data_IF_033109744126
#
_entry.id   IF_033109744126
#
_cell.length_a   1.000
_cell.length_b   1.000
_cell.length_c   1.000
_cell.angle_alpha   90.00
_cell.angle_beta   90.00
_cell.angle_gamma   90.00
#
_symmetry.space_group_name_H-M   'P 1'
#
loop_
_entity.id
_entity.type
_entity.pdbx_description
1 polymer ?
#
# COMPACT_ATOMS: atom_id res chain seq x y z
N UNK A 1 -20.73 -97.13 -6.00
CA UNK A 1 -20.65 -95.84 -5.57
C UNK A 1 -21.09 -95.66 -3.85
N UNK A 2 -20.24 -95.70 -2.86
CA UNK A 2 -20.24 -95.56 -1.50
C UNK A 2 -18.95 -94.80 -1.11
N UNK A 3 -18.87 -93.60 -0.85
CA UNK A 3 -17.75 -92.96 -0.65
C UNK A 3 -17.29 -92.73 0.74
N UNK A 4 -16.08 -93.59 1.40
CA UNK A 4 -15.87 -93.93 2.28
C UNK A 4 -14.74 -92.43 3.32
N UNK A 5 -15.57 -90.76 3.62
CA UNK A 5 -14.87 -89.86 4.08
C UNK A 5 -13.73 -90.90 5.58
N UNK A 6 -12.84 -90.71 5.37
CA UNK A 6 -11.93 -90.60 6.55
C UNK A 6 -11.38 -89.73 6.93
N UNK A 7 -11.78 -89.01 7.94
CA UNK A 7 -11.40 -87.40 8.51
C UNK A 7 -10.04 -87.94 9.20
N UNK A 8 -9.03 -87.68 8.89
CA UNK A 8 -7.91 -88.31 9.60
C UNK A 8 -6.91 -86.52 9.90
N UNK A 9 -6.58 -86.06 10.99
CA UNK A 9 -5.75 -85.54 11.82
C UNK A 9 -5.67 -84.08 11.42
N UNK A 10 -6.66 -83.48 12.60
CA UNK A 10 -6.24 -81.84 13.17
C UNK A 10 -4.54 -82.00 13.59
N UNK A 11 -3.50 -81.43 13.16
CA UNK A 11 -2.43 -80.79 13.40
C UNK A 11 -2.24 -79.98 14.19
N UNK A 12 -2.34 -79.83 15.26
CA UNK A 12 -2.11 -77.99 15.72
C UNK A 12 -0.72 -77.66 15.88
N UNK A 13 -0.45 -76.92 14.47
CA UNK A 13 1.22 -75.93 14.66
C UNK A 13 0.92 -75.05 14.89
N UNK A 14 1.23 -75.12 16.35
CA UNK A 14 2.07 -74.11 17.26
C UNK A 14 3.08 -73.17 16.57
N UNK A 15 3.04 -72.88 16.03
CA UNK A 15 4.66 -71.62 15.38
C UNK A 15 4.19 -70.61 15.61
N UNK A 16 4.93 -69.63 16.35
CA UNK A 16 5.33 -67.91 16.40
C UNK A 16 4.20 -67.29 16.05
N UNK A 17 4.22 -65.97 17.14
CA UNK A 17 4.40 -64.34 17.31
C UNK A 17 5.41 -64.02 17.01
N UNK A 18 5.18 -63.42 15.30
CA UNK A 18 6.38 -63.10 15.12
C UNK A 18 5.73 -61.90 13.38
N UNK A 19 4.93 -61.55 13.39
CA UNK A 19 4.40 -61.07 11.75
C UNK A 19 5.30 -59.20 12.69
N UNK A 20 6.59 -59.06 12.46
CA UNK A 20 6.91 -57.96 12.33
C UNK A 20 5.99 -57.62 10.99
N UNK A 21 4.88 -56.74 11.07
CA UNK A 21 4.68 -55.96 9.98
C UNK A 21 5.74 -54.78 9.93
N UNK A 22 6.48 -54.92 9.27
CA UNK A 22 7.41 -54.00 8.58
C UNK A 22 6.30 -52.65 7.90
N UNK A 23 5.52 -52.00 8.71
CA UNK A 23 4.98 -50.90 8.60
C UNK A 23 5.39 -50.43 6.63
N UNK A 24 5.26 -50.91 5.55
CA UNK A 24 5.54 -50.49 3.82
C UNK A 24 6.23 -48.82 4.61
N UNK A 25 6.94 -48.83 4.65
CA UNK A 25 7.77 -46.89 4.65
C UNK A 25 7.58 -46.91 2.95
N UNK A 26 6.09 -45.96 2.33
CA UNK A 26 6.25 -45.41 1.20
C UNK A 26 7.41 -44.61 0.98
N UNK A 27 8.04 -44.85 0.54
CA UNK A 27 9.45 -44.22 -0.21
C UNK A 27 8.56 -43.52 -1.08
N UNK A 28 8.79 -41.91 -1.17
CA UNK A 28 7.67 -40.95 -1.71
C UNK A 28 7.90 -41.89 -3.22
N UNK A 29 6.81 -41.68 -3.92
CA UNK A 29 7.00 -41.87 -5.27
C UNK A 29 7.73 -40.75 -5.98
N UNK A 30 8.71 -41.22 -6.52
CA UNK A 30 9.45 -40.05 -7.43
C UNK A 30 8.55 -39.72 -8.36
N UNK A 31 8.89 -38.54 -7.82
CA UNK A 31 7.95 -37.07 -8.64
C UNK A 31 7.96 -36.89 -10.43
N UNK A 32 7.58 -37.80 -10.90
CA UNK A 32 7.61 -37.68 -12.73
C UNK A 32 8.03 -36.61 -13.30
N UNK A 33 8.69 -36.77 -13.95
CA UNK A 33 9.43 -35.50 -14.86
C UNK A 33 8.64 -34.83 -15.37
N UNK A 34 7.33 -34.94 -15.40
CA UNK A 34 6.24 -34.73 -16.15
C UNK A 34 5.50 -33.66 -14.68
N UNK A 35 5.38 -34.23 -13.78
CA UNK A 35 4.85 -33.37 -12.60
C UNK A 35 5.77 -32.44 -12.12
N UNK A 36 7.10 -32.71 -12.25
CA UNK A 36 8.25 -31.99 -11.99
C UNK A 36 8.24 -30.13 -12.76
N UNK A 37 7.87 -30.73 -14.13
CA UNK A 37 7.51 -29.67 -14.87
C UNK A 37 6.25 -29.12 -14.99
N UNK A 38 5.20 -29.58 -14.71
CA UNK A 38 4.09 -29.41 -14.10
C UNK A 38 4.07 -27.81 -13.06
N UNK A 39 4.80 -28.72 -12.39
CA UNK A 39 4.55 -27.61 -10.87
C UNK A 39 5.86 -26.55 -10.86
N UNK A 40 6.82 -26.43 -11.43
CA UNK A 40 7.46 -25.57 -11.78
C UNK A 40 6.95 -24.43 -12.82
N UNK A 41 6.35 -24.89 -13.95
CA UNK A 41 5.62 -23.92 -14.86
C UNK A 41 4.60 -23.11 -13.76
N UNK A 42 3.46 -23.55 -12.70
CA UNK A 42 2.76 -23.08 -12.23
C UNK A 42 3.40 -22.16 -11.16
N UNK A 43 4.45 -22.52 -10.55
CA UNK A 43 5.22 -21.84 -9.38
C UNK A 43 5.86 -20.63 -10.09
N UNK A 44 6.13 -20.70 -11.49
CA UNK A 44 6.60 -19.38 -12.22
C UNK A 44 5.87 -18.61 -12.85
N UNK A 45 4.83 -19.54 -13.07
CA UNK A 45 3.52 -17.83 -13.73
C UNK A 45 2.49 -17.72 -12.38
N UNK A 46 2.55 -17.89 -11.66
CA UNK A 46 2.34 -17.47 -10.00
C UNK A 46 3.36 -16.34 -9.44
N UNK A 47 4.37 -17.11 -9.63
CA UNK A 47 5.30 -15.55 -9.02
C UNK A 47 5.60 -14.55 -10.16
N UNK A 48 5.08 -15.01 -11.64
CA UNK A 48 5.21 -13.73 -12.60
C UNK A 48 3.51 -13.04 -11.89
N UNK A 49 2.86 -13.43 -12.45
CA UNK A 49 1.38 -12.85 -11.72
C UNK A 49 1.29 -11.64 -10.22
N UNK A 50 2.26 -12.40 -9.22
CA UNK A 50 2.34 -11.81 -8.28
C UNK A 50 3.23 -9.89 -8.36
N UNK A 51 4.42 -10.84 -8.70
CA UNK A 51 5.38 -9.33 -9.78
C UNK A 51 4.75 -8.31 -10.17
N UNK A 52 3.98 -8.82 -11.35
CA UNK A 52 3.38 -7.96 -12.52
C UNK A 52 2.04 -7.23 -11.78
N UNK A 53 0.88 -7.70 -10.94
CA UNK A 53 0.25 -7.73 -9.68
C UNK A 53 0.80 -6.35 -8.65
N UNK A 54 2.10 -6.67 -7.90
CA UNK A 54 2.75 -5.56 -7.30
C UNK A 54 3.32 -4.18 -7.84
N UNK A 55 4.06 -4.93 -9.04
CA UNK A 55 4.48 -3.86 -10.31
C UNK A 55 3.70 -2.40 -10.33
N UNK A 56 2.54 -2.92 -10.99
CA UNK A 56 0.61 -2.67 -11.27
C UNK A 56 0.51 -1.71 -10.16
N UNK A 57 0.60 -2.30 -8.68
CA UNK A 57 -0.17 -1.77 -8.18
C UNK A 57 1.15 -0.45 -7.10
N UNK A 58 2.29 -1.06 -7.19
CA UNK A 58 3.22 0.37 -7.19
C UNK A 58 3.60 0.91 -8.03
N UNK A 59 2.90 0.87 -9.00
CA UNK A 59 2.81 2.02 -10.29
C UNK A 59 1.89 3.08 -10.03
N UNK A 60 1.15 2.74 -9.83
CA UNK A 60 0.04 3.69 -9.29
C UNK A 60 -0.04 4.39 -7.97
N UNK A 61 -0.04 3.58 -7.14
CA UNK A 61 0.59 4.34 -5.77
C UNK A 61 1.87 5.51 -5.71
N UNK A 62 2.60 5.24 -6.75
CA UNK A 62 3.66 6.03 -7.12
C UNK A 62 3.19 7.36 -7.89
N UNK A 63 2.28 7.43 -9.14
CA UNK A 63 1.71 8.30 -9.79
C UNK A 63 1.10 9.42 -8.70
N UNK A 64 -0.20 8.18 -7.79
CA UNK A 64 -0.66 9.22 -6.74
C UNK A 64 0.11 10.15 -6.14
N UNK A 65 0.77 9.39 -5.42
CA UNK A 65 1.63 10.31 -4.48
C UNK A 65 2.36 11.50 -5.22
N UNK A 66 2.80 11.30 -6.03
CA UNK A 66 3.53 12.38 -6.92
C UNK A 66 2.57 13.78 -7.68
N UNK A 67 1.23 13.18 -7.75
CA UNK A 67 0.14 14.25 -7.62
C UNK A 67 -0.29 15.19 -6.39
N UNK A 68 -0.31 14.32 -5.83
CA UNK A 68 -0.58 14.75 -4.67
C UNK A 68 0.28 15.53 -3.58
N UNK A 69 1.40 15.36 -3.87
CA UNK A 69 2.73 16.09 -2.96
C UNK A 69 3.31 17.16 -4.20
N UNK A 70 2.55 17.65 -5.49
CA UNK A 70 2.54 18.68 -6.46
C UNK A 70 1.33 19.83 -5.89
N UNK A 71 0.16 18.88 -5.42
CA UNK A 71 -1.04 19.85 -4.96
C UNK A 71 -0.60 20.14 -3.43
N UNK A 72 -0.19 19.76 -2.47
CA UNK A 72 0.89 20.04 -1.84
C UNK A 72 1.26 21.47 -1.85
N UNK A 73 2.76 21.12 -2.64
CA UNK A 73 3.50 22.37 -3.20
C UNK A 73 2.51 23.97 -4.19
N UNK A 74 1.85 23.32 -4.40
CA UNK A 74 0.90 24.31 -4.97
C UNK A 74 0.24 25.04 -3.84
N UNK A 75 -0.27 24.32 -3.24
CA UNK A 75 -0.99 24.82 -2.03
C UNK A 75 -0.21 25.95 -0.96
N UNK A 76 0.47 24.95 -0.77
CA UNK A 76 1.72 26.12 0.11
C UNK A 76 2.35 27.47 -0.79
N UNK A 77 2.38 27.40 -1.77
CA UNK A 77 2.61 28.77 -3.01
C UNK A 77 1.52 29.42 -3.07
N UNK A 78 -0.11 28.98 -2.93
CA UNK A 78 -1.24 30.04 -2.98
C UNK A 78 -1.02 30.55 -1.39
N UNK A 79 -0.92 29.99 -0.47
CA UNK A 79 -0.82 29.98 1.19
C UNK A 79 -0.12 31.39 1.30
N UNK A 80 1.41 31.20 0.31
CA UNK A 80 2.43 32.36 0.81
C UNK A 80 2.04 33.96 0.23
N UNK A 81 1.28 33.29 -1.10
CA UNK A 81 1.00 34.52 -2.04
C UNK A 81 -0.38 34.87 -1.56
N UNK A 82 -0.97 34.48 -0.77
CA UNK A 82 -2.12 34.95 0.40
C UNK A 82 -2.04 35.76 1.16
N UNK A 83 -0.77 35.44 2.22
CA UNK A 83 0.10 35.95 2.96
C UNK A 83 0.63 37.52 2.41
N UNK A 84 1.27 37.39 1.68
CA UNK A 84 1.79 38.25 0.77
C UNK A 84 0.92 39.54 0.29
N UNK A 85 0.04 39.19 -0.04
CA UNK A 85 -1.23 40.02 -0.80
C UNK A 85 -1.84 40.52 0.44
N UNK A 86 -1.83 39.79 1.18
CA UNK A 86 -2.78 40.57 2.75
C UNK A 86 -1.84 41.22 3.44
N UNK A 87 -0.67 41.16 3.65
CA UNK A 87 0.61 41.92 4.45
C UNK A 87 0.39 43.40 2.95
N UNK A 88 0.41 43.35 1.52
CA UNK A 88 0.79 44.21 0.95
C UNK A 88 -0.72 45.18 0.92
N UNK A 89 -1.82 44.82 0.78
CA UNK A 89 -2.92 45.47 1.45
C UNK A 89 -2.78 46.16 2.81
N UNK A 90 -2.50 45.42 3.49
CA UNK A 90 -2.74 46.28 5.18
C UNK A 90 -1.70 46.96 4.98
N UNK A 91 -0.29 47.08 4.12
CA UNK A 91 0.71 48.20 4.08
C UNK A 91 -0.21 49.50 3.36
N UNK A 92 -1.11 49.05 2.08
CA UNK A 92 -1.68 50.32 1.75
C UNK A 92 -2.37 50.84 1.92
N UNK A 93 -3.60 50.39 3.16
CA UNK A 93 -4.23 50.63 3.89
C UNK A 93 -3.49 51.08 5.24
N UNK A 94 -2.90 51.20 5.14
CA UNK A 94 -2.33 51.82 6.53
C UNK A 94 -2.42 52.82 6.80
N UNK A 95 -2.25 53.86 7.76
CA UNK A 95 -3.00 55.42 7.59
C UNK A 95 -1.93 56.05 7.35
N UNK A 96 -0.40 55.70 7.25
CA UNK A 96 0.51 56.37 7.06
C UNK A 96 0.74 56.42 5.84
N UNK A 97 0.07 55.63 4.98
CA UNK A 97 0.41 55.36 3.09
C UNK A 97 -0.55 56.22 2.92
N UNK A 98 -1.89 56.04 3.26
CA UNK A 98 -2.68 56.69 3.14
C UNK A 98 -2.63 58.16 2.94
N UNK A 99 -2.33 58.88 3.94
CA UNK A 99 -1.85 60.40 4.51
C UNK A 99 -0.98 60.62 3.57
N UNK A 100 0.34 59.81 3.10
CA UNK A 100 1.30 60.15 1.93
C UNK A 100 0.75 60.03 0.39
N UNK A 101 -0.44 59.41 0.49
CA UNK A 101 -0.74 59.53 -0.90
C UNK A 101 -1.72 60.68 -0.71
N UNK A 102 -2.54 60.84 -0.04
CA UNK A 102 -3.83 62.25 -0.04
C UNK A 102 -2.37 63.27 -0.24
N UNK A 103 -1.01 63.29 0.62
CA UNK A 103 -0.55 64.61 0.66
C UNK A 103 -0.21 64.98 -0.90
N UNK A 104 -0.05 63.89 -1.44
CA UNK A 104 0.74 63.62 -3.06
C UNK A 104 -0.26 63.95 -3.78
N UNK A 105 -1.25 63.19 -4.05
CA UNK A 105 -2.38 63.46 -4.88
C UNK A 105 -3.67 64.68 -4.89
N UNK A 106 -4.23 65.10 -3.38
CA UNK A 106 -4.90 66.24 -2.95
C UNK A 106 -4.30 66.72 -2.12
N UNK A 107 -2.86 67.23 -2.34
CA UNK A 107 -2.26 68.19 -1.29
C UNK A 107 -2.77 68.39 0.10
N UNK A 108 -3.70 67.01 0.60
CA UNK A 108 -4.22 66.87 1.83
C UNK A 108 -2.64 66.78 2.86
N UNK A 109 -2.95 68.10 3.74
CA UNK A 109 -2.18 67.50 4.97
C UNK A 109 -2.51 66.46 6.06
N UNK A 110 -2.24 66.29 6.97
CA UNK A 110 -2.99 65.78 8.03
C UNK A 110 -2.97 66.99 9.13
N UNK A 111 -3.73 67.44 10.08
CA UNK A 111 -4.39 68.52 11.09
C UNK A 111 -2.99 68.71 11.94
N UNK A 112 -2.20 69.33 12.17
CA UNK A 112 -1.58 70.03 13.24
C UNK A 112 -2.33 69.29 14.79
N UNK A 113 -2.27 68.74 16.09
CA UNK A 113 -3.03 68.93 17.29
C UNK A 113 -3.26 70.55 17.23
N UNK A 114 -4.86 70.44 17.72
CA UNK A 114 -5.64 71.88 17.81
C UNK A 114 -6.07 72.50 17.01
N UNK A 115 -6.35 71.81 15.71
CA UNK A 115 -6.73 72.33 14.27
C UNK A 115 -7.89 71.87 13.92
N UNK A 116 -8.21 70.79 14.54
CA UNK A 116 -9.65 70.20 14.08
C UNK A 116 -10.59 70.26 15.34
N UNK A 117 -11.39 71.54 15.01
CA UNK A 117 -12.99 71.48 16.38
C UNK A 117 -13.74 70.14 16.37
N UNK A 118 -13.75 69.58 17.82
CA UNK A 118 -14.58 68.08 17.57
C UNK A 118 -15.90 68.79 17.33
N UNK A 119 -16.96 68.18 16.70
CA UNK A 119 -18.46 68.92 16.71
C UNK A 119 -19.26 67.70 17.92
#
# INVERSE_FOLDING_TARGET
MIIHAQTGQYRSRTLRPGLRRRAAVRRTEEMSAQLRRAVGITICVAFFVFLTGGMFFHWITGNEYQQVEQLHAVSASLDSANINLRAKKAGLLSPKHIEAVAAVRFGLHAPVAGQVHRL
#
